data_IF_867379013910
#
_entry.id   IF_867379013910
#
_cell.length_a   1.000
_cell.length_b   1.000
_cell.length_c   1.000
_cell.angle_alpha   90.00
_cell.angle_beta   90.00
_cell.angle_gamma   90.00
#
_symmetry.space_group_name_H-M   'P 1'
#
loop_
_entity.id
_entity.type
_entity.pdbx_description
1 polymer ?
#
# COMPACT_ATOMS: atom_id res chain seq x y z
N UNK A 1 8.98 32.49 -7.86
CA UNK A 1 9.35 31.77 -7.19
C UNK A 1 8.33 30.62 -6.49
N UNK A 2 9.17 29.28 -7.20
CA UNK A 2 8.68 28.36 -7.16
C UNK A 2 8.02 27.78 -5.49
N UNK A 3 6.93 27.28 -5.17
CA UNK A 3 6.58 26.68 -4.10
C UNK A 3 7.29 25.74 -3.19
N UNK A 4 8.66 25.95 -2.66
CA UNK A 4 9.67 25.05 -2.34
C UNK A 4 8.68 24.07 -1.33
N UNK A 5 7.81 24.67 -0.82
CA UNK A 5 7.60 23.80 0.24
C UNK A 5 7.26 22.78 0.85
N UNK A 6 6.81 22.03 -0.74
CA UNK A 6 6.04 20.91 -0.90
C UNK A 6 7.48 19.52 -1.40
N UNK A 7 8.84 20.28 -1.08
CA UNK A 7 10.07 19.45 -1.22
C UNK A 7 10.57 18.99 0.10
N UNK A 8 10.67 17.60 -0.18
CA UNK A 8 11.47 16.99 1.30
C UNK A 8 12.98 18.27 1.57
N UNK A 9 13.50 18.69 3.01
CA UNK A 9 14.84 19.15 3.23
C UNK A 9 15.70 18.80 3.10
N UNK A 10 16.74 18.66 2.19
CA UNK A 10 17.63 18.51 1.57
C UNK A 10 18.81 17.90 2.67
N UNK A 11 18.90 16.71 2.37
CA UNK A 11 20.53 15.99 2.92
C UNK A 11 21.41 16.64 3.00
N UNK A 12 21.91 17.45 2.68
CA UNK A 12 22.79 19.02 2.36
C UNK A 12 22.47 19.43 3.79
N UNK A 13 21.58 20.27 3.53
CA UNK A 13 21.39 21.10 4.63
C UNK A 13 21.05 20.57 6.10
N UNK A 14 19.98 19.79 5.98
CA UNK A 14 20.24 19.51 7.06
C UNK A 14 20.43 17.76 7.19
N UNK A 15 21.20 17.11 8.35
CA UNK A 15 21.98 15.59 8.37
C UNK A 15 20.45 14.61 8.24
N UNK A 16 20.36 13.34 7.91
CA UNK A 16 19.07 12.65 7.49
C UNK A 16 19.04 12.40 8.87
N UNK A 17 19.90 11.92 9.57
CA UNK A 17 19.47 11.88 11.40
C UNK A 17 18.99 12.95 12.15
N UNK A 18 18.57 13.96 11.43
CA UNK A 18 18.08 15.30 12.41
C UNK A 18 16.56 15.92 11.57
N UNK A 19 15.82 16.53 12.43
CA UNK A 19 14.61 16.82 11.72
C UNK A 19 13.14 16.17 12.62
N UNK A 20 11.84 16.40 12.36
CA UNK A 20 11.20 15.58 12.89
C UNK A 20 10.60 14.38 12.20
N UNK A 21 10.54 13.86 12.42
CA UNK A 21 10.89 12.33 11.37
C UNK A 21 9.52 12.00 10.42
N UNK A 22 8.93 13.02 9.09
CA UNK A 22 8.14 12.80 8.74
C UNK A 22 7.96 11.81 7.78
N UNK A 23 6.59 10.80 6.66
CA UNK A 23 7.31 10.78 5.55
C UNK A 23 8.15 11.21 4.57
N UNK A 24 9.53 11.06 3.81
CA UNK A 24 10.33 11.19 3.19
C UNK A 24 10.82 12.57 3.62
N UNK A 25 10.92 13.50 5.08
CA UNK A 25 11.01 14.57 5.49
C UNK A 25 10.08 15.35 4.47
N UNK A 26 8.70 15.01 4.69
CA UNK A 26 7.74 16.11 3.66
C UNK A 26 7.50 16.95 4.71
N UNK A 27 6.93 18.36 3.94
CA UNK A 27 5.91 18.89 5.17
C UNK A 27 4.93 18.22 5.89
N UNK A 28 4.49 18.59 7.12
CA UNK A 28 3.24 17.70 7.49
C UNK A 28 2.02 19.10 7.35
N UNK A 29 0.96 18.30 6.78
CA UNK A 29 -0.24 19.41 6.34
C UNK A 29 -1.38 18.21 7.08
N UNK A 30 -1.76 18.72 8.14
CA UNK A 30 -2.77 18.85 8.70
C UNK A 30 -4.67 18.27 7.66
N UNK A 31 -5.45 17.37 7.97
CA UNK A 31 -6.59 18.17 6.81
C UNK A 31 -7.24 18.96 7.55
N UNK A 32 -7.12 20.00 8.12
CA UNK A 32 -7.60 21.33 8.39
C UNK A 32 -6.71 22.35 8.33
N UNK A 33 -5.33 21.93 7.61
CA UNK A 33 -4.33 23.23 7.01
C UNK A 33 -5.08 23.58 5.84
N UNK A 34 -5.06 25.18 6.06
CA UNK A 34 -5.36 25.57 4.50
C UNK A 34 -4.36 25.03 3.45
N UNK A 35 -3.61 24.54 3.20
CA UNK A 35 -2.44 23.95 2.24
C UNK A 35 -2.90 22.73 1.86
N UNK A 36 -4.09 22.08 2.54
CA UNK A 36 -4.56 20.91 1.79
C UNK A 36 -4.95 20.77 0.25
N UNK A 37 -5.71 21.97 0.14
CA UNK A 37 -6.49 21.96 -1.17
C UNK A 37 -5.01 22.43 -2.54
N UNK A 38 -3.94 22.10 -1.55
CA UNK A 38 -2.64 22.39 -2.66
C UNK A 38 -2.05 20.93 -2.66
N UNK A 39 -2.23 20.24 -1.64
CA UNK A 39 -1.57 18.81 -1.59
C UNK A 39 -2.25 17.68 -3.01
N UNK A 40 -0.99 17.23 -4.01
CA UNK A 40 -1.87 16.17 -4.97
C UNK A 40 -1.07 14.55 -4.30
N UNK A 41 -0.64 14.43 -3.54
CA UNK A 41 -0.60 12.92 -3.09
C UNK A 41 -0.06 13.12 -1.63
N UNK A 42 -0.87 12.82 -0.86
CA UNK A 42 -0.89 12.58 0.51
C UNK A 42 0.07 10.89 1.14
N UNK A 43 1.18 11.32 1.68
CA UNK A 43 1.25 10.31 2.42
C UNK A 43 1.12 10.25 3.86
N UNK A 44 0.07 9.32 3.67
CA UNK A 44 -0.87 9.02 5.42
C UNK A 44 -0.71 7.46 5.91
N UNK A 45 -0.13 7.15 7.47
CA UNK A 45 0.10 6.35 8.30
C UNK A 45 -1.41 5.49 8.36
N UNK A 46 -1.18 4.04 8.68
CA UNK A 46 -2.62 3.37 8.97
C UNK A 46 -1.95 2.59 10.53
N UNK A 47 -1.90 3.54 11.39
CA UNK A 47 -1.01 2.86 12.47
C UNK A 47 -2.62 1.65 13.42
N UNK A 48 -2.52 0.40 12.61
CA UNK A 48 -3.71 0.02 12.71
C UNK A 48 -3.95 -1.46 12.42
N UNK A 49 -3.80 -2.50 13.35
CA UNK A 49 -3.80 -4.02 13.46
C UNK A 49 -5.08 -4.82 14.05
N UNK A 50 -5.81 -4.40 13.84
CA UNK A 50 -7.49 -4.94 14.71
C UNK A 50 -7.74 -6.12 13.72
N UNK A 51 -7.43 -5.99 12.99
CA UNK A 51 -7.74 -6.77 12.04
C UNK A 51 -6.89 -8.82 12.14
N UNK A 52 -5.71 -8.65 12.89
CA UNK A 52 -4.53 -9.05 12.68
C UNK A 52 -4.93 -10.50 13.55
N UNK A 53 -5.11 -11.75 12.88
CA UNK A 53 -5.47 -12.97 13.46
C UNK A 53 -4.40 -14.20 14.46
N UNK A 54 -3.19 -13.49 14.09
CA UNK A 54 -1.99 -14.34 14.51
C UNK A 54 -0.51 -13.14 15.16
N UNK A 55 -0.11 -12.77 14.77
CA UNK A 55 1.08 -11.85 14.79
C UNK A 55 0.74 -10.16 14.67
N UNK A 56 0.09 -9.81 15.92
CA UNK A 56 0.18 -8.53 16.23
C UNK A 56 1.66 -7.21 16.13
N UNK A 57 1.51 -6.18 15.71
CA UNK A 57 2.58 -5.15 15.55
C UNK A 57 2.04 -4.28 14.24
N UNK A 58 1.39 -4.59 13.48
CA UNK A 58 1.55 -3.55 11.63
C UNK A 58 1.53 -2.14 12.08
N UNK A 59 0.66 -2.28 13.87
CA UNK A 59 0.19 -0.85 14.24
C UNK A 59 1.17 0.19 14.75
N UNK A 60 2.52 -0.14 14.36
CA UNK A 60 3.75 0.48 14.35
C UNK A 60 4.89 0.59 13.64
N UNK A 61 3.80 0.03 12.04
CA UNK A 61 4.60 0.28 10.44
C UNK A 61 4.78 1.92 10.42
N UNK A 62 3.61 2.39 10.31
CA UNK A 62 3.72 3.92 9.88
C UNK A 62 4.71 4.45 11.04
N UNK A 63 5.43 4.34 11.64
CA UNK A 63 6.31 4.77 12.45
C UNK A 63 7.42 4.33 12.03
N UNK A 64 7.60 3.78 12.35
CA UNK A 64 8.88 3.04 11.46
C UNK A 64 9.27 3.13 10.07
N UNK A 65 8.00 3.30 9.30
CA UNK A 65 8.47 3.83 8.07
C UNK A 65 8.34 5.53 7.94
N UNK A 66 8.29 6.30 8.47
CA UNK A 66 8.73 7.13 8.67
C UNK A 66 10.17 7.57 9.13
N UNK A 67 10.46 6.95 10.45
CA UNK A 67 11.98 6.91 10.63
C UNK A 67 12.94 6.72 9.44
N UNK A 68 12.55 5.66 9.26
CA UNK A 68 13.35 4.59 7.70
C UNK A 68 12.98 5.65 6.36
N UNK A 69 12.56 6.29 6.28
CA UNK A 69 12.14 7.46 5.18
C UNK A 69 12.99 8.36 5.08
N UNK A 70 13.48 8.88 6.49
CA UNK A 70 15.24 9.75 6.62
C UNK A 70 15.49 9.56 5.79
N UNK A 71 16.43 8.24 5.42
CA UNK A 71 17.15 7.63 4.01
C UNK A 71 17.04 8.15 2.33
N UNK A 72 15.86 8.07 2.20
CA UNK A 72 15.54 8.21 0.82
C UNK A 72 15.65 9.61 0.15
N UNK A 73 16.29 9.83 -1.28
CA UNK A 73 16.56 11.05 -1.82
C UNK A 73 14.94 11.44 -2.41
N UNK A 74 15.60 12.82 -2.98
CA UNK A 74 14.12 13.49 -3.88
C UNK A 74 14.07 12.72 -5.09
N UNK A 75 15.26 12.06 -5.82
CA UNK A 75 15.39 11.24 -6.92
C UNK A 75 15.00 9.91 -7.15
N UNK A 76 15.03 9.18 -8.21
CA UNK A 76 14.89 7.84 -8.31
C UNK A 76 15.93 7.47 -8.90
N UNK A 77 17.20 6.63 -8.63
CA UNK A 77 18.39 6.82 -9.27
C UNK A 77 18.41 5.40 -10.38
N UNK A 78 16.92 4.58 -10.53
CA UNK A 78 16.80 3.88 -11.47
C UNK A 78 16.29 4.64 -12.62
N UNK A 79 15.08 5.13 -12.68
CA UNK A 79 13.88 6.03 -13.45
C UNK A 79 14.17 7.38 -13.51
N UNK A 80 15.39 8.05 -12.73
CA UNK A 80 15.53 9.22 -12.93
C UNK A 80 14.44 10.21 -12.20
N UNK A 81 12.76 9.77 -12.11
CA UNK A 81 12.28 10.41 -11.82
C UNK A 81 12.32 10.88 -10.28
N UNK A 82 11.89 12.08 -10.57
CA UNK A 82 11.73 13.41 -9.23
C UNK A 82 10.58 13.87 -8.79
N UNK A 83 10.08 12.50 -7.83
CA UNK A 83 8.13 12.69 -7.55
C UNK A 83 8.10 14.01 -7.39
N UNK A 84 8.84 14.64 -6.49
CA UNK A 84 8.71 16.03 -5.74
C UNK A 84 8.99 17.28 -6.27
N UNK A 85 9.34 16.91 -8.18
CA UNK A 85 9.11 17.87 -8.58
C UNK A 85 8.05 18.28 -9.28
N UNK A 86 7.49 16.75 -9.67
CA UNK A 86 6.34 16.58 -10.46
C UNK A 86 4.75 17.06 -9.52
N UNK A 87 4.99 16.45 -8.36
CA UNK A 87 3.50 16.42 -7.45
C UNK A 87 3.84 17.25 -6.52
N UNK A 88 2.78 18.09 -5.65
CA UNK A 88 2.99 18.12 -4.56
C UNK A 88 2.59 17.66 -3.53
N UNK A 89 3.53 16.93 -2.83
CA UNK A 89 3.65 15.95 -1.92
C UNK A 89 3.58 16.04 -0.59
N UNK A 90 2.89 15.82 0.43
CA UNK A 90 2.85 16.14 1.99
C UNK A 90 2.69 14.81 2.59
N UNK A 91 3.02 14.85 3.69
CA UNK A 91 2.86 13.73 5.05
C UNK A 91 0.96 14.10 5.69
N UNK A 92 0.25 13.69 5.45
CA UNK A 92 -1.07 14.27 6.28
C UNK A 92 -1.16 13.84 7.40
N UNK A 93 -0.17 12.87 8.58
CA UNK A 93 -0.24 12.51 9.56
C UNK A 93 -0.81 10.82 9.46
N UNK A 94 -1.76 10.51 10.58
CA UNK A 94 -1.87 9.31 10.78
C UNK A 94 -3.47 9.53 10.64
N UNK A 95 -4.28 8.24 10.22
CA UNK A 95 -5.25 8.20 10.55
C UNK A 95 -5.35 7.65 12.27
N UNK A 96 -6.46 7.98 12.80
CA UNK A 96 -6.48 7.75 14.53
C UNK A 96 -7.84 6.52 14.79
N UNK A 97 -6.92 5.75 14.77
CA UNK A 97 -8.03 4.45 14.76
C UNK A 97 -8.60 4.47 16.01
N UNK A 98 -9.59 3.51 16.94
CA UNK A 98 -10.13 3.10 18.02
C UNK A 98 -9.31 1.51 18.09
N UNK A 99 -8.16 1.36 19.23
CA UNK A 99 -7.52 0.40 18.96
C UNK A 99 -8.50 -0.78 20.08
N UNK A 100 -9.90 -0.41 20.91
CA UNK A 100 -10.69 -1.04 21.37
C UNK A 100 -11.91 -1.13 20.62
N UNK A 101 -12.06 -0.96 19.29
CA UNK A 101 -13.02 -1.18 18.95
C UNK A 101 -12.77 -1.43 17.33
N UNK A 102 -13.00 -2.34 16.37
CA UNK A 102 -13.00 -2.69 14.93
C UNK A 102 -13.64 -1.93 14.27
N UNK A 103 -14.99 -1.55 14.87
CA UNK A 103 -15.97 -1.02 13.78
C UNK A 103 -15.77 0.49 13.94
N UNK A 104 -15.30 0.75 14.63
CA UNK A 104 -15.44 2.30 14.89
C UNK A 104 -13.48 2.90 14.30
N UNK A 105 -12.72 2.29 14.29
CA UNK A 105 -11.78 2.03 13.42
C UNK A 105 -12.26 2.57 11.83
N UNK A 106 -12.75 1.52 11.42
CA UNK A 106 -13.31 1.06 9.92
C UNK A 106 -13.94 2.96 9.60
N UNK A 107 -14.70 3.01 10.47
CA UNK A 107 -15.54 3.97 10.13
C UNK A 107 -14.71 5.52 10.37
N UNK A 108 -14.09 5.75 11.03
CA UNK A 108 -13.34 6.59 11.01
C UNK A 108 -12.09 6.98 10.45
N UNK A 109 -11.63 5.38 9.79
CA UNK A 109 -10.75 5.36 8.52
C UNK A 109 -11.17 5.57 7.35
N UNK A 110 -12.69 5.57 6.94
CA UNK A 110 -13.56 5.72 5.84
C UNK A 110 -13.48 7.48 5.96
N UNK A 111 -13.89 7.82 7.13
CA UNK A 111 -14.44 9.75 7.20
C UNK A 111 -13.12 10.04 6.64
N UNK A 112 -11.71 9.66 7.64
CA UNK A 112 -10.56 10.54 6.94
C UNK A 112 -10.01 10.34 5.28
N UNK A 113 -10.61 9.29 4.70
CA UNK A 113 -10.11 8.94 3.61
C UNK A 113 -11.49 10.07 2.51
N UNK A 114 -12.24 9.81 2.89
CA UNK A 114 -13.56 10.81 2.23
C UNK A 114 -13.24 12.23 2.35
N UNK A 115 -12.53 13.20 3.07
CA UNK A 115 -12.11 13.78 3.16
C UNK A 115 -11.03 13.99 2.52
N UNK A 116 -9.65 13.38 2.24
CA UNK A 116 -8.51 13.44 1.41
C UNK A 116 -8.95 13.18 -0.23
N UNK A 117 -9.78 12.26 -0.44
CA UNK A 117 -10.55 12.10 -1.72
C UNK A 117 -11.50 13.23 -2.23
N UNK A 118 -12.35 13.55 -1.61
CA UNK A 118 -13.07 15.09 -1.53
C UNK A 118 -12.35 16.42 -1.79
N UNK A 119 -10.86 16.16 -1.22
CA UNK A 119 -10.17 17.71 -1.54
C UNK A 119 -9.03 17.15 -3.29
N UNK A 120 -9.77 15.97 -3.88
CA UNK A 120 -8.58 15.52 -5.32
C UNK A 120 -7.12 15.05 -4.46
N UNK A 121 -7.32 14.67 -3.39
CA UNK A 121 -5.13 14.42 -3.29
C UNK A 121 -5.44 12.38 -3.62
N UNK A 122 -4.67 12.43 -3.95
CA UNK A 122 -4.58 10.93 -4.68
C UNK A 122 -3.78 9.86 -2.55
N UNK A 123 -4.19 9.08 -2.41
CA UNK A 123 -3.92 8.60 -1.03
C UNK A 123 -2.44 7.76 -1.35
N UNK A 124 -1.44 7.76 -0.71
CA UNK A 124 -0.32 6.86 -0.89
C UNK A 124 -0.02 6.44 1.01
N UNK A 125 -0.73 5.56 1.19
CA UNK A 125 -0.74 4.59 2.66
C UNK A 125 0.17 3.94 2.89
N UNK A 126 1.07 4.17 4.61
CA UNK A 126 1.99 3.00 5.04
C UNK A 126 1.01 2.69 6.22
N UNK A 127 1.31 1.56 6.08
CA UNK A 127 1.38 0.56 7.26
C UNK A 127 -0.03 0.06 7.95
N UNK A 128 -0.07 -0.63 9.24
CA UNK A 128 -1.20 -1.33 9.66
C UNK A 128 -1.56 -2.79 9.16
N UNK A 129 -2.41 -3.31 9.50
CA UNK A 129 -2.68 -4.48 8.76
C UNK A 129 -3.36 -5.17 7.48
N UNK A 130 -3.53 -5.72 6.42
CA UNK A 130 -4.31 -5.36 5.55
C UNK A 130 -5.90 -5.42 5.62
N UNK A 131 -5.94 -5.03 6.43
CA UNK A 131 -7.92 -4.78 6.57
C UNK A 131 -8.05 -3.88 6.68
N UNK A 132 -6.89 -2.13 6.63
CA UNK A 132 -6.82 -1.45 6.35
C UNK A 132 -7.19 -0.59 5.30
N UNK A 133 -7.05 -1.49 4.21
CA UNK A 133 -6.95 -1.45 2.74
C UNK A 133 -8.98 -1.48 2.40
N UNK A 134 -9.97 -2.15 2.67
CA UNK A 134 -11.07 -2.06 3.01
C UNK A 134 -11.73 -0.72 3.09
N UNK A 135 -11.33 -0.14 4.41
CA UNK A 135 -11.77 1.63 4.43
C UNK A 135 -11.41 2.47 3.63
N UNK A 136 -9.96 2.38 3.13
CA UNK A 136 -9.92 2.98 2.00
C UNK A 136 -10.63 3.19 0.42
N UNK A 137 -10.69 1.78 0.27
CA UNK A 137 -11.82 1.68 -0.95
C UNK A 137 -13.02 2.01 -1.06
N UNK A 138 -13.77 2.13 0.43
CA UNK A 138 -14.61 2.70 0.17
C UNK A 138 -14.84 3.89 0.05
N UNK A 139 -13.98 5.00 -0.12
CA UNK A 139 -14.01 6.59 0.23
C UNK A 139 -13.14 6.38 -1.41
N UNK A 140 -12.15 5.05 -1.39
CA UNK A 140 -11.87 5.62 -3.34
C UNK A 140 -12.85 5.43 -4.56
N UNK A 141 -12.96 4.20 -4.00
CA UNK A 141 -14.50 3.96 -5.16
C UNK A 141 -15.54 4.28 -5.28
N UNK A 142 -16.12 5.19 -4.08
CA UNK A 142 -17.49 5.94 -3.73
C UNK A 142 -18.00 6.28 -5.03
N UNK A 143 -17.15 6.75 -5.81
CA UNK A 143 -17.68 6.84 -7.35
C UNK A 143 -17.97 5.69 -8.18
N UNK A 144 -17.12 4.87 -8.55
CA UNK A 144 -17.35 4.02 -9.03
C UNK A 144 -16.07 2.91 -8.75
N UNK A 145 -16.62 1.36 -9.39
CA UNK A 145 -15.54 -0.10 -8.91
C UNK A 145 -14.45 0.63 -9.39
N UNK A 146 -12.99 0.38 -8.95
CA UNK A 146 -11.83 0.44 -9.52
C UNK A 146 -11.17 -1.03 -9.45
N UNK A 147 -10.16 -0.97 -10.71
CA UNK A 147 -9.25 -1.93 -10.92
C UNK A 147 -8.16 -2.01 -9.99
N UNK A 148 -7.41 -3.59 -9.47
CA UNK A 148 -6.59 -3.73 -8.60
C UNK A 148 -5.85 -4.65 -9.01
N UNK A 149 -4.46 -4.26 -8.46
CA UNK A 149 -3.55 -4.84 -8.59
C UNK A 149 -2.95 -5.17 -7.29
N UNK A 150 -2.72 -6.32 -6.83
CA UNK A 150 -2.33 -6.51 -5.10
C UNK A 150 -1.21 -7.62 -5.18
N UNK A 151 -0.38 -7.52 -4.74
CA UNK A 151 1.36 -8.20 -4.42
C UNK A 151 0.75 -8.42 -2.93
N UNK A 152 1.22 -9.86 -2.81
CA UNK A 152 0.71 -10.54 -1.40
C UNK A 152 1.16 -12.51 -1.50
N UNK A 153 1.31 -12.22 -0.26
CA UNK A 153 1.73 -13.85 -0.50
C UNK A 153 -0.01 -14.72 0.07
N UNK A 154 -0.51 -14.36 0.68
CA UNK A 154 -2.28 -14.44 0.41
C UNK A 154 -3.11 -13.53 -0.63
N UNK A 155 -4.27 -14.41 -0.29
CA UNK A 155 -5.11 -14.12 -1.33
C UNK A 155 -6.11 -13.25 -0.50
N UNK A 156 -6.56 -12.85 0.53
CA UNK A 156 -7.86 -12.05 1.38
C UNK A 156 -8.77 -11.94 1.04
N UNK A 157 -8.96 -12.79 0.25
CA UNK A 157 -10.38 -13.41 -0.31
C UNK A 157 -11.14 -14.45 1.09
N UNK A 158 -10.55 -15.05 1.68
CA UNK A 158 -11.64 -15.64 3.13
C UNK A 158 -12.72 -14.92 3.62
N UNK A 159 -13.55 -15.96 3.85
CA UNK A 159 -15.39 -14.80 4.44
C UNK A 159 -14.98 -14.73 6.36
N UNK A 160 -15.12 -15.79 6.77
CA UNK A 160 -15.01 -15.81 8.16
C UNK A 160 -14.09 -16.15 8.99
N UNK A 161 -13.51 -16.14 10.02
CA UNK A 161 -12.88 -16.50 10.69
C UNK A 161 -13.67 -16.42 12.07
N UNK A 162 -13.03 -17.87 12.72
CA UNK A 162 -13.48 -17.86 14.14
C UNK A 162 -14.74 -18.18 14.20
N UNK A 163 -15.97 -18.55 12.89
CA UNK A 163 -17.11 -18.42 13.20
C UNK A 163 -18.15 -17.53 13.30
N UNK A 164 -17.56 -16.16 13.32
CA UNK A 164 -18.00 -14.87 13.56
C UNK A 164 -17.18 -13.48 12.83
N UNK A 165 -16.04 -13.71 12.64
CA UNK A 165 -15.08 -12.72 12.41
C UNK A 165 -15.07 -12.41 11.25
N UNK A 166 -16.12 -11.98 10.60
CA UNK A 166 -16.08 -11.16 9.41
C UNK A 166 -15.05 -9.76 8.86
N UNK A 167 -14.45 -9.35 9.35
CA UNK A 167 -13.48 -8.27 9.63
C UNK A 167 -12.01 -8.04 9.80
N UNK A 168 -11.11 -9.31 9.52
CA UNK A 168 -9.56 -9.87 9.79
C UNK A 168 -9.03 -9.26 8.31
N UNK A 169 -7.85 -9.15 8.80
CA UNK A 169 -6.97 -9.03 8.13
C UNK A 169 -6.86 -9.99 6.16
N UNK A 170 -7.13 -11.17 7.01
CA UNK A 170 -7.70 -11.77 5.43
C UNK A 170 -8.86 -12.10 4.89
N UNK A 171 -9.95 -10.92 5.36
CA UNK A 171 -11.27 -10.69 4.76
C UNK A 171 -11.10 -9.46 3.95
N UNK A 172 -10.09 -8.13 3.76
CA UNK A 172 -10.64 -7.21 3.31
C UNK A 172 -11.32 -7.32 1.91
N UNK A 173 -10.60 -8.11 0.92
CA UNK A 173 -11.08 -7.76 -0.60
C UNK A 173 -12.11 -8.63 -0.79
N UNK A 174 -12.46 -9.78 -0.26
CA UNK A 174 -13.65 -10.60 -0.31
C UNK A 174 -14.58 -9.67 -0.35
N UNK A 175 -15.27 -8.48 1.20
CA UNK A 175 -15.77 -7.65 1.37
C UNK A 175 -15.64 -6.67 0.49
N UNK A 176 -14.45 -5.76 -0.23
CA UNK A 176 -14.73 -5.30 -1.24
C UNK A 176 -15.38 -5.01 -2.35
N UNK A 177 -15.45 -6.42 -2.91
CA UNK A 177 -15.98 -7.30 -4.08
C UNK A 177 -17.34 -7.37 -3.69
N UNK A 178 -17.82 -7.68 -2.69
CA UNK A 178 -19.25 -8.15 -1.89
C UNK A 178 -20.27 -6.40 -1.78
N UNK A 179 -19.09 -5.29 -1.63
CA UNK A 179 -19.73 -3.87 -1.38
C UNK A 179 -19.48 -3.36 -2.84
N UNK A 180 -19.28 -3.94 -3.78
CA UNK A 180 -18.91 -3.26 -5.19
C UNK A 180 -17.49 -2.36 -4.93
N UNK A 181 -16.81 -2.21 -4.71
CA UNK A 181 -15.66 -1.58 -4.39
C UNK A 181 -14.48 -1.49 -5.61
N UNK A 182 -14.41 -2.96 -5.65
CA UNK A 182 -13.52 -3.64 -6.80
C UNK A 182 -13.98 -4.21 -8.20
N UNK A 183 -13.80 -3.69 -9.22
CA UNK A 183 -14.48 -4.84 -10.19
C UNK A 183 -13.07 -6.13 -10.55
N UNK A 184 -13.94 -7.15 -9.96
CA UNK A 184 -13.46 -8.54 -9.95
C UNK A 184 -12.44 -9.06 -11.49
N UNK A 185 -13.29 -8.26 -12.73
CA UNK A 185 -12.51 -8.76 -13.54
C UNK A 185 -11.34 -8.00 -14.07
N UNK A 186 -11.21 -6.87 -13.33
CA UNK A 186 -10.12 -6.18 -13.03
C UNK A 186 -9.24 -6.22 -12.14
N UNK A 187 -9.05 -7.16 -11.20
CA UNK A 187 -8.56 -7.73 -10.12
C UNK A 187 -7.49 -9.06 -10.62
N UNK A 188 -6.19 -8.51 -10.25
CA UNK A 188 -5.38 -9.20 -10.16
C UNK A 188 -4.33 -9.95 -8.72
N UNK A 189 -4.16 -10.94 -8.78
CA UNK A 189 -3.53 -10.99 -7.34
C UNK A 189 -2.03 -12.06 -7.84
N UNK A 190 -0.93 -11.69 -7.58
CA UNK A 190 0.45 -11.71 -7.58
C UNK A 190 1.51 -12.53 -6.24
N UNK A 191 1.93 -13.43 -6.48
CA UNK A 191 2.68 -13.83 -5.12
C UNK A 191 2.24 -15.17 -4.55
N UNK A 192 0.89 -15.37 -4.64
CA UNK A 192 -0.13 -16.48 -3.76
C UNK A 192 1.15 -17.12 -3.42
N UNK A 193 1.02 -18.39 -2.25
CA UNK A 193 1.69 -19.10 -2.01
C UNK A 193 1.59 -19.84 -0.71
N UNK A 194 2.32 -20.87 -0.06
CA UNK A 194 2.45 -21.40 1.58
C UNK A 194 1.63 -22.20 1.53
N UNK A 195 1.19 -23.19 2.94
CA UNK A 195 0.04 -23.81 3.02
C UNK A 195 -1.31 -23.61 2.82
N UNK A 196 -2.28 -23.78 2.71
CA UNK A 196 -3.83 -23.76 2.39
C UNK A 196 -4.59 -24.21 3.59
N UNK A 197 -5.75 -23.71 4.20
CA UNK A 197 -6.54 -24.46 5.19
C UNK A 197 -7.66 -25.00 4.35
N UNK A 198 -8.03 -25.01 3.02
CA UNK A 198 -9.10 -24.72 1.65
C UNK A 198 -8.91 -24.67 0.55
N UNK A 199 -9.65 -24.46 0.22
CA UNK A 199 -9.98 -23.86 -1.55
C UNK A 199 -11.19 -22.69 -1.98
N UNK A 200 -11.85 -22.38 -0.77
CA UNK A 200 -12.69 -21.16 -0.75
C UNK A 200 -12.35 -20.04 -1.33
N UNK A 201 -11.50 -19.66 -0.77
CA UNK A 201 -10.95 -17.90 -0.75
C UNK A 201 -10.67 -18.44 -2.38
N UNK A 202 -9.63 -19.33 -3.26
CA UNK A 202 -9.86 -19.45 -4.75
C UNK A 202 -10.80 -19.73 -5.74
N UNK A 203 -11.64 -20.75 -5.26
CA UNK A 203 -12.99 -20.92 -5.59
C UNK A 203 -14.10 -19.59 -5.58
N UNK A 204 -13.74 -18.61 -4.79
CA UNK A 204 -14.51 -17.58 -4.51
C UNK A 204 -13.74 -16.57 -5.84
N UNK A 205 -12.56 -16.26 -5.61
CA UNK A 205 -11.58 -15.88 -6.91
C UNK A 205 -12.01 -16.37 -8.35
N UNK A 206 -12.04 -17.73 -8.69
CA UNK A 206 -12.36 -17.91 -9.47
C UNK A 206 -14.10 -17.64 -10.02
N UNK A 207 -15.15 -17.95 -9.28
CA UNK A 207 -16.60 -17.94 -9.29
C UNK A 207 -16.81 -15.61 -9.67
N UNK A 208 -15.97 -15.18 -9.27
CA UNK A 208 -16.33 -14.16 -9.99
C UNK A 208 -15.16 -13.25 -10.74
N UNK A 209 -14.35 -13.84 -11.40
CA UNK A 209 -13.30 -13.36 -12.53
C UNK A 209 -11.86 -12.78 -11.97
N UNK A 210 -11.82 -12.85 -10.67
CA UNK A 210 -9.99 -12.58 -10.25
C UNK A 210 -9.23 -13.26 -10.25
N UNK A 211 -8.44 -12.99 -11.16
CA UNK A 211 -6.84 -13.76 -11.56
C UNK A 211 -6.24 -13.86 -10.39
N UNK A 212 -5.57 -14.90 -10.19
CA UNK A 212 -4.65 -15.08 -9.21
C UNK A 212 -3.23 -15.96 -10.02
N UNK A 213 -1.97 -15.50 -10.61
CA UNK A 213 -0.97 -15.33 -10.83
C UNK A 213 -0.07 -16.45 -9.25
N UNK A 214 -0.05 -17.51 -9.13
CA UNK A 214 0.56 -17.77 -8.31
C UNK A 214 2.11 -17.66 -7.91
N UNK A 215 3.13 -18.24 -6.76
CA UNK A 215 4.40 -17.52 -6.99
C UNK A 215 5.12 -18.32 -7.92
N UNK A 216 4.78 -19.42 -7.77
CA UNK A 216 5.68 -20.35 -8.89
C UNK A 216 5.48 -20.13 -10.69
N UNK A 217 4.49 -19.27 -10.85
CA UNK A 217 4.29 -18.71 -12.11
C UNK A 217 4.96 -17.71 -12.35
N UNK A 218 4.88 -16.65 -11.19
CA UNK A 218 5.76 -15.46 -11.18
C UNK A 218 7.50 -15.83 -11.45
N UNK A 219 7.86 -17.03 -10.78
CA UNK A 219 9.39 -17.39 -10.82
C UNK A 219 9.65 -17.87 -12.46
N UNK A 220 8.83 -18.66 -12.50
CA UNK A 220 8.66 -19.43 -14.26
C UNK A 220 8.47 -18.47 -15.08
N UNK A 221 7.70 -17.47 -15.44
CA UNK A 221 7.02 -16.34 -16.42
C UNK A 221 8.70 -15.04 -16.30
N UNK A 222 8.91 -14.83 -15.03
CA UNK A 222 9.67 -13.81 -14.41
C UNK A 222 8.57 -12.28 -14.30
N UNK A 223 9.05 -11.04 -13.82
CA UNK A 223 8.09 -9.88 -13.70
C UNK A 223 7.59 -9.02 -14.67
N UNK A 224 8.91 -9.25 -16.25
CA UNK A 224 8.17 -8.24 -17.11
C UNK A 224 6.67 -9.10 -17.55
N UNK A 225 6.74 -10.38 -17.93
CA UNK A 225 5.88 -10.69 -18.30
C UNK A 225 4.33 -11.26 -17.62
N UNK A 226 4.87 -11.03 -16.15
CA UNK A 226 3.58 -11.07 -15.39
C UNK A 226 3.03 -9.66 -15.24
N UNK A 227 3.77 -8.48 -15.49
CA UNK A 227 3.78 -7.22 -15.17
C UNK A 227 2.97 -6.82 -16.60
N UNK A 228 3.28 -7.11 -17.68
CA UNK A 228 2.54 -7.25 -18.79
C UNK A 228 1.05 -7.71 -18.94
N UNK A 229 0.83 -8.94 -18.26
CA UNK A 229 -0.63 -9.54 -17.96
C UNK A 229 -1.15 -8.74 -17.15
N UNK A 230 -0.54 -8.70 -16.01
CA UNK A 230 -1.41 -7.90 -15.51
C UNK A 230 -2.05 -6.38 -14.98
N UNK A 231 -1.30 -5.92 -16.02
CA UNK A 231 -1.51 -4.57 -16.84
C UNK A 231 -2.85 -4.48 -17.94
N UNK A 232 -2.89 -5.66 -18.85
CA UNK A 232 -4.09 -5.58 -19.32
C UNK A 232 -4.82 -6.45 -18.82
N UNK A 233 -5.10 -6.92 -17.34
CA UNK A 233 -6.53 -7.18 -16.94
C UNK A 233 -6.58 -5.58 -16.24
N UNK A 234 -5.96 -5.38 -16.02
CA UNK A 234 -6.11 -3.91 -15.46
C UNK A 234 -7.16 -2.70 -16.08
N UNK A 235 -6.38 -3.25 -17.47
CA UNK A 235 -6.44 -1.85 -18.72
C UNK A 235 -6.39 -0.52 -18.60
N UNK A 236 -6.77 0.59 -19.04
CA UNK A 236 -6.24 2.25 -18.97
C UNK A 236 -7.45 2.46 -17.78
N UNK A 237 -8.10 2.14 -17.02
CA UNK A 237 -9.21 2.38 -15.86
C UNK A 237 -8.59 2.64 -14.82
N UNK A 238 -9.28 3.33 -13.61
CA UNK A 238 -9.10 3.45 -12.51
C UNK A 238 -8.47 2.55 -11.34
N UNK A 239 -7.10 1.84 -11.08
CA UNK A 239 -6.77 0.91 -10.77
C UNK A 239 -5.86 0.93 -9.40
N UNK A 240 -6.40 0.61 -8.22
CA UNK A 240 -5.91 0.48 -6.74
C UNK A 240 -4.66 -0.36 -6.60
N UNK A 241 -3.50 0.08 -6.23
CA UNK A 241 -2.11 -0.86 -5.94
C UNK A 241 -2.35 -0.87 -4.40
N UNK A 242 -2.18 -2.86 -4.13
CA UNK A 242 -2.15 -2.58 -2.61
C UNK A 242 -1.12 -3.75 -2.24
N UNK A 243 0.40 -3.10 -1.81
CA UNK A 243 1.54 -4.28 -1.76
C UNK A 243 1.73 -4.16 -0.20
N UNK A 244 1.37 -5.86 0.24
CA UNK A 244 1.85 -6.75 1.58
C UNK A 244 2.90 -6.84 1.40
N UNK A 245 3.94 -6.46 2.62
CA UNK A 245 5.41 -7.04 2.06
C UNK A 245 6.01 -7.83 2.38
N UNK A 246 4.68 -8.76 2.90
CA UNK A 246 5.06 -10.68 3.07
C UNK A 246 4.91 -10.89 1.54
N UNK A 247 4.68 -10.45 0.47
CA UNK A 247 5.36 -10.38 -0.84
C UNK A 247 6.16 -11.12 -0.90
N UNK A 248 7.06 -10.23 -0.56
CA UNK A 248 8.63 -9.90 -0.20
C UNK A 248 9.06 -11.54 0.72
N UNK A 249 10.15 -12.55 0.05
CA UNK A 249 10.87 -13.83 0.81
C UNK A 249 10.71 -13.22 2.26
N UNK A 250 10.45 -14.27 3.38
CA UNK A 250 11.05 -13.04 4.88
C UNK A 250 12.94 -13.46 5.10
N UNK A 251 13.53 -13.78 4.20
CA UNK A 251 14.76 -13.04 4.13
C UNK A 251 15.28 -11.61 4.09
N UNK A 252 14.47 -11.13 3.20
CA UNK A 252 14.49 -9.41 2.66
C UNK A 252 13.23 -8.39 3.82
N UNK A 253 11.98 -9.49 4.07
CA UNK A 253 10.79 -8.87 4.83
C UNK A 253 10.30 -9.61 6.00
N UNK A 254 11.91 -9.60 7.03
CA UNK A 254 11.27 -10.97 8.47
C UNK A 254 10.42 -10.07 9.54
N UNK A 255 10.20 -8.78 9.00
CA UNK A 255 9.44 -7.82 10.09
C UNK A 255 7.34 -7.89 9.40
N UNK A 256 6.98 -8.67 9.35
CA UNK A 256 5.77 -9.30 8.98
C UNK A 256 4.72 -10.15 9.81
N UNK A 257 3.47 -10.20 10.07
CA UNK A 257 2.59 -11.13 10.71
C UNK A 257 2.76 -12.25 10.36
N UNK A 258 2.70 -12.28 9.18
CA UNK A 258 2.28 -13.78 8.39
C UNK A 258 3.42 -13.98 7.40
N UNK A 259 4.88 -14.75 7.24
CA UNK A 259 5.48 -14.55 6.65
C UNK A 259 5.42 -16.04 6.02
N UNK A 260 5.10 -15.96 4.21
CA UNK A 260 5.53 -17.22 3.72
C UNK A 260 7.07 -17.24 2.89
N UNK A 261 7.50 -18.61 3.31
CA UNK A 261 8.72 -18.15 2.35
C UNK A 261 8.80 -18.50 0.74
N UNK A 262 10.09 -18.57 -0.02
CA UNK A 262 10.03 -18.74 -0.90
C UNK A 262 9.47 -17.69 -2.31
N UNK A 263 9.18 -16.85 -1.61
CA UNK A 263 8.85 -15.52 -2.29
C UNK A 263 9.94 -14.61 -3.06
N UNK A 264 9.55 -13.64 -3.67
CA UNK A 264 10.79 -12.95 -5.05
C UNK A 264 11.81 -11.81 -3.69
N UNK A 265 12.68 -12.16 -4.38
CA UNK A 265 13.66 -10.90 -3.36
C UNK A 265 13.59 -9.52 -3.80
N UNK A 266 14.32 -8.91 -2.80
CA UNK A 266 13.97 -7.41 -3.00
C UNK A 266 14.48 -6.45 -4.11
N UNK A 267 14.83 -7.00 -5.01
CA UNK A 267 15.47 -6.28 -6.51
C UNK A 267 13.60 -6.56 -7.20
N UNK A 268 13.15 -7.96 -7.45
CA UNK A 268 11.66 -8.00 -7.87
C UNK A 268 10.69 -7.48 -7.72
N UNK A 269 11.35 -7.26 -5.80
CA UNK A 269 9.96 -6.33 -5.13
C UNK A 269 9.73 -5.14 -5.52
N UNK A 270 10.75 -4.10 -6.27
CA UNK A 270 10.94 -2.92 -6.76
C UNK A 270 10.69 -2.89 -8.49
N UNK A 271 11.26 -4.29 -8.83
CA UNK A 271 10.44 -4.44 -10.77
C UNK A 271 9.13 -4.06 -10.59
N UNK A 272 8.54 -4.98 -9.96
CA UNK A 272 7.29 -5.20 -10.17
C UNK A 272 6.14 -3.77 -10.08
N UNK A 273 6.56 -2.92 -8.84
CA UNK A 273 5.89 -1.61 -8.78
C UNK A 273 6.62 -0.77 -10.56
N UNK A 274 7.57 -0.78 -10.33
CA UNK A 274 8.26 -0.52 -11.63
C UNK A 274 7.25 -0.31 -13.12
N UNK A 275 7.07 -1.71 -13.52
CA UNK A 275 6.23 -2.51 -13.98
C UNK A 275 4.45 -1.87 -13.88
N UNK A 276 4.23 -0.87 -12.77
CA UNK A 276 3.26 -0.06 -12.69
C UNK A 276 2.84 0.79 -13.77
N UNK A 277 3.71 1.55 -14.42
CA UNK A 277 4.18 3.05 -15.16
C UNK A 277 3.10 2.57 -16.28
N UNK A 278 2.44 3.80 -16.18
CA UNK A 278 1.48 4.42 -16.86
C UNK A 278 0.06 3.94 -16.55
N UNK A 279 -0.35 3.28 -16.01
CA UNK A 279 -1.64 3.19 -15.28
C UNK A 279 -2.28 4.47 -14.45
N UNK A 280 -3.66 4.21 -14.52
CA UNK A 280 -4.24 5.19 -13.98
C UNK A 280 -4.76 5.04 -12.10
N UNK A 281 -3.19 4.95 -11.65
CA UNK A 281 -3.28 5.22 -10.04
C UNK A 281 -4.13 5.79 -9.24
N UNK A 282 -5.04 5.14 -8.35
CA UNK A 282 -5.95 6.32 -7.99
C UNK A 282 -5.61 6.25 -6.15
N UNK A 283 -4.78 5.72 -6.14
CA UNK A 283 -4.58 5.42 -4.70
C UNK A 283 -3.98 4.00 -4.08
N UNK A 284 -2.64 4.21 -3.41
CA UNK A 284 -1.91 2.71 -2.83
C UNK A 284 -1.45 2.58 -1.82
N UNK A 285 -1.57 1.47 -1.26
CA UNK A 285 -0.81 1.40 0.09
C UNK A 285 0.18 0.12 0.31
N UNK A 286 0.83 0.20 1.17
CA UNK A 286 2.12 -0.93 1.40
C UNK A 286 1.63 -1.03 2.81
N UNK A 287 1.52 -2.26 3.01
CA UNK A 287 0.25 -2.87 4.70
C UNK A 287 1.62 -4.14 5.12
N UNK A 288 1.20 -4.23 6.36
CA UNK A 288 2.11 -5.29 6.93
C UNK A 288 3.23 -4.80 7.36
N UNK A 289 3.78 -4.00 7.50
CA UNK A 289 5.43 -3.98 7.77
C UNK A 289 5.03 -3.99 9.78
N UNK A 290 5.71 -4.85 10.32
CA UNK A 290 5.48 -4.90 11.62
C UNK A 290 6.71 -5.05 12.48
N UNK A 291 7.13 -3.81 13.18
CA UNK A 291 8.30 -3.68 13.84
C UNK A 291 9.01 -4.71 14.83
N UNK A 292 7.81 -5.11 15.52
CA UNK A 292 8.28 -6.20 16.62
C UNK A 292 9.19 -6.98 16.38
N UNK A 293 8.62 -7.49 14.84
CA UNK A 293 9.44 -8.52 14.27
C UNK A 293 10.30 -8.08 13.15
N UNK A 294 10.58 -7.05 12.65
CA UNK A 294 11.70 -6.21 12.17
C UNK A 294 13.08 -5.54 13.03
N UNK A 295 13.84 -6.42 13.90
CA UNK A 295 14.62 -5.64 14.33
C UNK A 295 15.96 -5.21 14.32
N UNK A 296 16.19 -5.39 12.76
CA UNK A 296 17.06 -4.72 11.94
C UNK A 296 16.29 -3.20 11.31
N UNK A 297 15.51 -2.90 11.52
CA UNK A 297 14.87 -1.72 10.49
C UNK A 297 14.51 -2.69 8.65
N UNK A 298 14.92 -3.86 8.77
CA UNK A 298 15.24 -4.15 7.27
C UNK A 298 14.01 -4.06 6.24
N UNK A 299 12.80 -4.42 7.15
CA UNK A 299 11.36 -4.90 6.58
C UNK A 299 10.51 -3.55 6.43
N UNK A 300 11.12 -2.38 7.50
CA UNK A 300 10.59 -0.83 6.84
C UNK A 300 11.27 0.08 6.17
N UNK A 301 12.91 -0.70 5.93
CA UNK A 301 13.31 0.07 5.17
C UNK A 301 12.66 -0.44 3.25
N UNK A 302 13.00 -1.53 3.50
CA UNK A 302 11.86 -1.93 1.88
C UNK A 302 11.09 -1.57 1.65
N UNK A 303 10.17 -1.45 2.51
CA UNK A 303 8.73 -1.15 2.38
C UNK A 303 8.96 0.23 2.29
N UNK A 304 9.62 1.22 2.45
CA UNK A 304 9.37 2.58 2.30
C UNK A 304 9.99 3.02 1.00
N UNK A 305 11.32 2.15 0.99
CA UNK A 305 11.58 2.15 -0.59
C UNK A 305 10.35 1.68 -1.78
N UNK A 306 9.89 0.75 -1.56
CA UNK A 306 8.62 0.10 -2.33
C UNK A 306 7.29 1.41 -2.22
N UNK A 307 7.26 1.96 -1.77
CA UNK A 307 6.15 3.29 -1.05
C UNK A 307 6.72 4.30 -2.08
N UNK A 308 8.26 4.57 -2.54
CA UNK A 308 9.19 5.02 -3.27
C UNK A 308 8.96 5.17 -4.48
N UNK A 309 8.90 4.04 -4.98
CA UNK A 309 8.80 3.64 -6.28
C UNK A 309 7.51 3.59 -6.78
N UNK A 310 6.14 4.03 -5.89
CA UNK A 310 5.04 3.75 -5.85
C UNK A 310 4.77 5.17 -5.95
N UNK A 311 5.49 5.60 -5.63
CA UNK A 311 5.13 7.65 -5.62
C UNK A 311 5.69 7.65 -6.67
N UNK A 312 6.96 7.63 -7.27
CA UNK A 312 7.41 7.70 -8.60
C UNK A 312 6.22 7.51 -9.53
N UNK A 313 5.79 6.43 -9.58
CA UNK A 313 4.87 5.84 -10.48
C UNK A 313 3.87 6.70 -10.65
N UNK A 314 3.06 6.60 -9.65
CA UNK A 314 1.76 7.68 -9.51
C UNK A 314 2.06 9.16 -9.68
N UNK A 315 3.38 10.08 -9.33
CA UNK A 315 3.71 11.07 -9.48
C UNK A 315 3.93 11.19 -11.28
N UNK A 316 4.43 10.48 -11.75
CA UNK A 316 5.02 10.44 -13.01
C UNK A 316 3.33 9.95 -13.94
N UNK A 317 2.75 9.77 -13.52
CA UNK A 317 1.42 8.64 -14.41
C UNK A 317 0.23 9.89 -14.69
N UNK A 318 0.37 10.84 -13.78
CA UNK A 318 -0.94 11.48 -13.53
C UNK A 318 -0.04 13.14 -13.62
N UNK A 319 1.16 13.45 -13.30
CA UNK A 319 1.80 15.17 -13.29
C UNK A 319 3.07 14.92 -14.53
N UNK A 320 3.70 13.90 -14.97
CA UNK A 320 4.60 13.96 -15.95
C UNK A 320 4.67 14.34 -17.48
#
# INVERSE_FOLDING_TARGET
>A
MGNDFFRPVSGLDLPRFAGIPTFMRLPHVGLDDPRLAEVQIGLIGAPWDGGTTNRPGPRHGPRQLRDLSTMIRAQNGATWVAPFELARCADLGDVSPNPGDLMDSMARMTAFYDRVVAAGILPLTGGGDHLCSLPILRSVAKARPVGMIQFDSHTDLNDVYFGTGRYTHGTPFRRAVEEGLIDPARYVLIGIRGTAYGREDWDFAAANGITIIPIGDFHRRGVEDVMAEAREIVGTGPTYITYDIDFVDPTFAPGTGTPEVGGPNSWQALEVVRGLRGLDIVGADLVEVSPPFDASGGTAWLGVSIMFELLCVMAEARFG
#
